data_IF_142520337932
#
_entry.id   IF_142520337932
#
_cell.length_a   1.000
_cell.length_b   1.000
_cell.length_c   1.000
_cell.angle_alpha   90.00
_cell.angle_beta   90.00
_cell.angle_gamma   90.00
#
_symmetry.space_group_name_H-M   'P 1'
#
loop_
_entity.id
_entity.type
_entity.pdbx_description
1 polymer ?
#
# COMPACT_ATOMS: atom_id res chain seq x y z
N UNK A 1 0.63 33.75 -27.13
CA UNK A 1 1.42 32.82 -26.14
C UNK A 1 0.56 32.36 -25.04
N UNK A 2 -0.14 33.18 -24.30
CA UNK A 2 -1.19 33.19 -22.90
C UNK A 2 -1.92 31.89 -23.72
N UNK A 3 -2.87 32.06 -24.77
CA UNK A 3 -4.11 30.65 -25.09
C UNK A 3 -3.23 29.45 -25.22
N UNK A 4 -2.05 29.36 -25.68
CA UNK A 4 -1.43 27.78 -25.92
C UNK A 4 -1.01 27.84 -24.36
N UNK A 5 -0.82 28.56 -23.11
CA UNK A 5 -0.40 27.74 -21.81
C UNK A 5 -1.49 27.99 -21.00
N UNK A 6 -3.05 28.26 -21.32
CA UNK A 6 -3.94 27.52 -20.76
C UNK A 6 -4.80 26.68 -21.28
N UNK A 7 -4.52 26.29 -22.77
CA UNK A 7 -4.56 24.88 -23.62
C UNK A 7 -3.85 23.86 -22.75
N UNK A 8 -2.67 23.88 -22.45
CA UNK A 8 -1.47 23.30 -21.93
C UNK A 8 -2.07 22.65 -20.72
N UNK A 9 -2.78 23.98 -19.89
CA UNK A 9 -2.71 23.22 -18.43
C UNK A 9 -4.14 22.42 -18.51
N UNK A 10 -5.13 23.06 -18.81
CA UNK A 10 -6.23 22.50 -19.43
C UNK A 10 -6.30 21.16 -19.82
N UNK A 11 -5.28 20.77 -20.57
CA UNK A 11 -5.19 19.22 -20.97
C UNK A 11 -4.56 18.64 -20.07
N UNK A 12 -3.67 19.43 -19.48
CA UNK A 12 -2.86 18.46 -18.26
C UNK A 12 -3.78 18.47 -16.83
N UNK A 13 -5.00 19.09 -16.71
CA UNK A 13 -5.82 18.79 -15.77
C UNK A 13 -6.73 17.89 -16.21
N UNK A 14 -7.03 17.98 -17.14
CA UNK A 14 -7.91 16.54 -18.01
C UNK A 14 -7.52 15.65 -17.86
N UNK A 15 -5.94 15.27 -17.86
CA UNK A 15 -5.28 14.10 -17.75
C UNK A 15 -5.27 13.77 -16.65
N UNK A 16 -4.89 14.34 -15.57
CA UNK A 16 -5.11 14.37 -13.97
C UNK A 16 -6.60 13.49 -13.53
N UNK A 17 -7.45 14.34 -13.70
CA UNK A 17 -8.68 14.18 -13.53
C UNK A 17 -8.99 12.76 -13.65
N UNK A 18 -8.66 12.55 -15.22
CA UNK A 18 -9.05 11.07 -15.44
C UNK A 18 -8.04 10.22 -15.32
N UNK A 19 -7.17 10.51 -14.45
CA UNK A 19 -6.21 9.14 -14.29
C UNK A 19 -6.98 8.61 -12.40
N UNK A 20 -6.96 10.28 -11.94
CA UNK A 20 -7.96 9.90 -10.52
C UNK A 20 -9.31 8.95 -10.78
N UNK A 21 -10.03 9.72 -11.62
CA UNK A 21 -11.34 8.93 -11.87
C UNK A 21 -10.76 7.30 -12.31
N UNK A 22 -9.80 6.82 -13.13
CA UNK A 22 -9.48 5.57 -13.55
C UNK A 22 -9.17 4.80 -12.11
N UNK A 23 -8.64 5.46 -11.24
CA UNK A 23 -8.14 4.97 -9.82
C UNK A 23 -9.33 4.51 -8.99
N UNK A 24 -10.15 5.44 -8.39
CA UNK A 24 -11.38 5.43 -8.24
C UNK A 24 -12.19 4.11 -8.39
N UNK A 25 -12.25 4.18 -10.07
CA UNK A 25 -13.06 3.40 -10.39
C UNK A 25 -12.60 1.92 -10.03
N UNK A 26 -10.99 1.61 -10.37
CA UNK A 26 -10.28 0.69 -9.52
C UNK A 26 -10.62 -0.08 -8.29
N UNK A 27 -10.32 0.58 -7.42
CA UNK A 27 -10.54 0.79 -6.19
C UNK A 27 -12.36 0.49 -6.66
N UNK A 28 -13.47 1.01 -6.88
CA UNK A 28 -14.66 0.23 -6.47
C UNK A 28 -14.95 -1.23 -7.19
N UNK A 29 -14.45 -1.77 -8.18
CA UNK A 29 -14.19 -2.82 -9.12
C UNK A 29 -13.47 -3.77 -7.94
N UNK A 30 -12.43 -3.33 -7.22
CA UNK A 30 -11.77 -3.83 -6.37
C UNK A 30 -12.32 -4.85 -4.86
N UNK A 31 -13.40 -3.75 -4.77
CA UNK A 31 -13.74 -3.86 -3.30
C UNK A 31 -15.57 -4.41 -3.69
N UNK A 32 -16.07 -4.28 -4.82
CA UNK A 32 -17.31 -5.29 -5.57
C UNK A 32 -16.45 -6.47 -5.50
N UNK A 33 -15.70 -6.99 -5.96
CA UNK A 33 -14.79 -8.26 -6.39
C UNK A 33 -14.81 -8.89 -4.73
N UNK A 34 -13.81 -7.95 -4.01
CA UNK A 34 -14.38 -8.50 -2.35
C UNK A 34 -15.10 -8.61 -2.00
N UNK A 35 -16.17 -8.09 -2.10
CA UNK A 35 -17.81 -8.36 -1.76
C UNK A 35 -18.44 -9.69 -2.07
N UNK A 36 -18.29 -9.87 -3.42
CA UNK A 36 -18.15 -11.31 -4.07
C UNK A 36 -17.69 -12.74 -3.67
N UNK A 37 -16.19 -12.11 -3.35
CA UNK A 37 -15.30 -13.29 -2.78
C UNK A 37 -15.96 -13.41 -1.26
N UNK A 38 -16.35 -12.58 -0.54
CA UNK A 38 -16.98 -12.86 0.75
C UNK A 38 -18.30 -13.48 0.67
N UNK A 39 -19.01 -13.13 -0.01
CA UNK A 39 -20.77 -13.57 -0.37
C UNK A 39 -20.31 -15.15 -0.66
N UNK A 40 -19.38 -15.96 -1.53
CA UNK A 40 -19.55 -16.98 -2.07
C UNK A 40 -18.46 -17.67 -0.49
N UNK A 41 -17.69 -17.92 -0.13
CA UNK A 41 -17.55 -18.11 1.00
C UNK A 41 -18.11 -17.87 2.25
N UNK A 42 -19.03 -17.35 2.76
CA UNK A 42 -19.82 -17.09 3.36
C UNK A 42 -21.03 -17.78 3.57
N UNK A 43 -21.66 -17.67 1.36
CA UNK A 43 -22.37 -19.11 1.29
C UNK A 43 -21.49 -20.57 2.02
N UNK A 44 -20.49 -20.69 1.31
CA UNK A 44 -19.52 -22.44 1.43
C UNK A 44 -19.71 -22.27 3.11
N UNK A 45 -19.63 -21.67 3.30
CA UNK A 45 -19.09 -21.87 5.62
C UNK A 45 -20.59 -22.54 5.44
N UNK A 46 -21.53 -21.45 5.89
CA UNK A 46 -23.20 -21.86 6.19
C UNK A 46 -23.55 -23.04 5.88
N UNK A 47 -23.41 -23.32 4.60
CA UNK A 47 -23.66 -24.72 3.77
C UNK A 47 -23.19 -25.43 4.41
N UNK A 48 -21.65 -25.86 4.42
CA UNK A 48 -20.74 -26.59 4.71
C UNK A 48 -21.72 -26.86 6.57
N UNK A 49 -21.86 -26.08 7.64
CA UNK A 49 -22.45 -26.07 8.59
C UNK A 49 -24.06 -26.70 8.98
N UNK A 50 -24.74 -26.98 7.57
CA UNK A 50 -26.02 -27.43 7.81
C UNK A 50 -27.22 -26.60 8.24
N UNK A 51 -26.63 -25.46 7.77
CA UNK A 51 -27.62 -24.05 7.92
C UNK A 51 -28.30 -24.10 6.25
N UNK A 52 -29.67 -23.46 6.10
CA UNK A 52 -30.61 -23.56 5.44
C UNK A 52 -30.40 -21.56 5.32
N UNK A 53 -29.46 -21.48 4.29
CA UNK A 53 -29.39 -19.61 4.57
C UNK A 53 -30.31 -19.34 3.21
N UNK A 54 -31.37 -18.13 3.43
CA UNK A 54 -31.88 -17.47 2.53
C UNK A 54 -30.70 -16.58 1.69
N UNK A 55 -30.87 -16.42 0.02
CA UNK A 55 -30.51 -15.35 -0.41
C UNK A 55 -29.80 -14.03 0.00
N UNK A 56 -31.23 -13.67 0.78
CA UNK A 56 -31.23 -12.13 1.18
C UNK A 56 -30.81 -12.47 2.62
N UNK A 57 -30.32 -13.32 3.73
CA UNK A 57 -29.84 -13.64 4.64
C UNK A 57 -28.62 -13.40 4.64
N UNK A 58 -27.71 -14.30 3.49
CA UNK A 58 -26.34 -14.04 3.29
C UNK A 58 -26.03 -12.85 2.26
N UNK A 59 -26.51 -12.51 2.16
CA UNK A 59 -26.28 -10.63 1.81
C UNK A 59 -26.31 -10.01 2.86
N UNK A 60 -27.40 -9.96 3.59
CA UNK A 60 -27.38 -9.36 4.86
C UNK A 60 -25.78 -9.75 6.23
N UNK A 61 -25.82 -11.19 6.02
CA UNK A 61 -24.12 -11.19 6.99
C UNK A 61 -23.13 -10.65 6.31
N UNK A 62 -22.99 -11.10 4.95
CA UNK A 62 -21.81 -10.41 4.02
C UNK A 62 -21.86 -8.81 3.93
N UNK A 63 -22.96 -8.32 4.05
CA UNK A 63 -22.86 -6.56 4.16
C UNK A 63 -22.56 -6.53 5.83
N UNK A 64 -22.93 -7.08 6.55
CA UNK A 64 -22.82 -6.57 8.23
C UNK A 64 -21.65 -7.11 8.72
N UNK A 65 -21.48 -8.49 8.97
CA UNK A 65 -20.33 -9.37 9.25
C UNK A 65 -18.74 -9.06 8.27
N UNK A 66 -18.94 -8.68 7.14
CA UNK A 66 -17.68 -8.92 6.29
C UNK A 66 -17.43 -7.25 6.27
N UNK A 67 -18.42 -6.75 5.10
CA UNK A 67 -18.03 -5.24 4.16
C UNK A 67 -18.08 -4.38 5.38
N UNK A 68 -19.15 -4.04 6.17
CA UNK A 68 -18.78 -3.31 7.25
C UNK A 68 -17.99 -3.12 8.45
N UNK A 69 -17.88 -4.03 9.08
CA UNK A 69 -16.71 -4.36 9.74
C UNK A 69 -15.47 -4.25 8.87
N UNK A 70 -15.16 -4.35 8.01
CA UNK A 70 -14.27 -4.14 6.77
C UNK A 70 -13.92 -2.86 6.95
N UNK A 71 -14.70 -1.70 6.29
CA UNK A 71 -14.91 -0.39 6.77
C UNK A 71 -14.90 0.29 7.71
N UNK A 72 -15.75 -0.46 8.71
CA UNK A 72 -15.48 0.31 10.49
C UNK A 72 -14.64 -0.31 11.05
N UNK A 73 -13.17 -0.99 10.65
CA UNK A 73 -12.06 -1.63 11.34
C UNK A 73 -11.16 -0.88 10.62
N UNK A 74 -10.97 -0.05 9.90
CA UNK A 74 -10.22 1.14 9.17
C UNK A 74 -10.14 2.67 9.72
N UNK A 75 -12.08 2.98 9.64
CA UNK A 75 -12.98 3.95 10.45
C UNK A 75 -13.04 4.22 11.76
N UNK A 76 -13.57 3.33 12.23
CA UNK A 76 -14.12 3.37 13.50
C UNK A 76 -13.38 1.58 14.57
N UNK A 77 -12.91 1.98 14.96
CA UNK A 77 -12.40 0.89 16.06
C UNK A 77 -13.27 1.27 17.87
N UNK A 78 -14.15 0.40 17.83
CA UNK A 78 -15.36 0.31 19.13
C UNK A 78 -16.23 1.82 19.07
N UNK A 79 -17.17 2.03 18.92
CA UNK A 79 -18.16 3.15 18.11
C UNK A 79 -18.41 4.18 18.93
N UNK A 80 -17.11 4.99 19.50
CA UNK A 80 -16.73 5.75 19.90
C UNK A 80 -15.39 6.80 18.76
N UNK A 81 -16.18 7.47 17.85
CA UNK A 81 -15.32 8.45 16.48
C UNK A 81 -14.33 9.34 17.45
N UNK A 82 -14.32 9.32 19.02
CA UNK A 82 -13.39 10.30 19.90
C UNK A 82 -12.32 9.34 20.17
N UNK A 83 -12.17 7.91 19.98
CA UNK A 83 -11.25 7.29 20.83
C UNK A 83 -9.44 7.19 19.79
N UNK A 84 -9.78 8.25 18.82
CA UNK A 84 -8.21 8.18 18.26
C UNK A 84 -7.57 6.73 17.40
N UNK A 85 -8.16 5.68 18.31
CA UNK A 85 -7.32 4.67 17.76
C UNK A 85 -7.37 4.00 16.59
N UNK A 86 -8.39 4.07 16.01
CA UNK A 86 -8.55 3.55 14.16
C UNK A 86 -8.10 4.58 13.29
N UNK A 87 -8.26 5.67 13.34
CA UNK A 87 -7.37 6.64 12.56
C UNK A 87 -5.98 6.67 12.52
N UNK A 88 -6.10 6.69 14.40
CA UNK A 88 -4.15 6.84 14.42
C UNK A 88 -3.58 5.61 13.85
N UNK A 89 -4.04 4.17 14.09
CA UNK A 89 -3.48 3.25 13.43
C UNK A 89 -3.60 3.13 11.88
N UNK A 90 -4.13 3.93 11.03
CA UNK A 90 -4.32 4.04 9.38
C UNK A 90 -3.15 4.63 9.46
N UNK A 91 -3.44 5.85 9.50
CA UNK A 91 -2.33 6.80 9.58
C UNK A 91 -0.78 6.36 9.97
N UNK A 92 0.08 5.64 10.75
CA UNK A 92 0.64 5.27 11.03
C UNK A 92 1.01 3.93 9.96
N UNK A 93 0.15 3.91 9.39
CA UNK A 93 0.42 2.31 8.23
C UNK A 93 0.17 3.58 6.84
N UNK A 94 -0.52 4.00 6.90
CA UNK A 94 -0.07 5.40 5.63
C UNK A 94 0.95 6.27 5.06
N UNK A 95 2.09 6.33 6.21
CA UNK A 95 3.70 6.89 5.98
C UNK A 95 4.07 5.96 5.06
N UNK A 96 3.88 4.46 5.75
CA UNK A 96 5.31 3.68 5.09
C UNK A 96 4.76 3.19 3.85
N UNK A 97 3.59 3.28 3.05
CA UNK A 97 2.89 3.21 2.10
C UNK A 97 2.91 4.34 1.14
N UNK A 98 3.02 5.58 1.42
CA UNK A 98 3.86 6.83 0.82
C UNK A 98 4.89 6.67 -0.07
N UNK A 99 6.09 6.55 1.55
CA UNK A 99 7.60 6.84 1.38
C UNK A 99 7.67 5.54 0.09
N UNK A 100 6.75 3.68 0.14
CA UNK A 100 7.22 2.97 -0.40
C UNK A 100 7.04 3.26 -2.00
N UNK A 101 5.85 3.89 -1.93
CA UNK A 101 5.14 4.03 -3.36
C UNK A 101 6.03 5.33 -4.06
N UNK A 102 6.45 6.74 -3.36
CA UNK A 102 7.20 7.71 -3.93
C UNK A 102 8.51 6.90 -4.04
N UNK A 103 9.31 5.72 -3.63
CA UNK A 103 10.65 5.02 -3.94
C UNK A 103 10.07 5.13 -5.80
N UNK A 104 8.83 4.25 -5.51
CA UNK A 104 8.81 3.35 -7.12
C UNK A 104 8.62 4.47 -7.62
N UNK A 105 7.58 5.19 -7.77
CA UNK A 105 7.33 6.22 -8.53
C UNK A 105 8.59 6.92 -8.97
N UNK A 106 9.55 7.21 -8.03
CA UNK A 106 10.89 8.05 -8.63
C UNK A 106 11.80 7.08 -9.44
N UNK A 107 11.85 5.77 -9.05
CA UNK A 107 12.36 4.92 -9.76
C UNK A 107 11.74 4.93 -11.01
N UNK A 108 10.75 4.83 -11.60
CA UNK A 108 9.84 4.74 -12.96
C UNK A 108 10.43 5.85 -13.96
N UNK A 109 10.65 7.42 -13.01
CA UNK A 109 10.77 8.37 -13.63
C UNK A 109 12.16 8.34 -14.26
N UNK A 110 13.15 7.95 -13.61
CA UNK A 110 14.87 7.45 -13.85
C UNK A 110 14.82 6.04 -15.14
N UNK A 111 13.61 5.87 -15.50
CA UNK A 111 13.35 4.61 -16.64
C UNK A 111 14.22 3.54 -15.91
N UNK A 112 14.05 2.69 -14.56
CA UNK A 112 14.26 1.87 -13.59
C UNK A 112 12.90 1.36 -12.94
N UNK A 113 12.75 -0.15 -12.84
CA UNK A 113 11.80 -0.76 -12.43
C UNK A 113 11.96 -1.23 -10.68
N UNK A 114 11.13 -0.29 -9.82
CA UNK A 114 12.13 -0.87 -8.47
C UNK A 114 10.80 -1.79 -7.76
N UNK A 115 11.08 -3.07 -7.76
CA UNK A 115 10.17 -3.93 -6.96
C UNK A 115 10.78 -4.03 -5.72
N UNK A 116 11.76 -4.27 -5.56
CA UNK A 116 12.39 -3.95 -4.24
C UNK A 116 12.44 -3.40 -2.69
N UNK A 117 11.45 -2.47 -3.19
CA UNK A 117 10.89 -1.29 -2.07
C UNK A 117 10.43 -1.93 -0.89
N UNK A 118 9.90 -2.99 -0.79
CA UNK A 118 9.68 -3.44 0.32
C UNK A 118 10.64 -4.45 1.22
N UNK A 119 11.66 -4.48 0.27
CA UNK A 119 13.60 -5.35 1.19
C UNK A 119 13.90 -3.93 1.77
N UNK A 120 13.88 -2.88 0.95
CA UNK A 120 14.73 -1.55 1.49
C UNK A 120 13.79 -1.63 2.75
N UNK A 121 12.50 -1.39 2.75
CA UNK A 121 11.93 -0.96 4.58
C UNK A 121 12.27 -1.72 4.81
N UNK A 122 12.18 -3.13 5.00
CA UNK A 122 12.56 -4.04 5.73
C UNK A 122 13.88 -3.79 6.45
N UNK A 123 14.96 -3.57 5.57
CA UNK A 123 16.39 -3.72 6.09
C UNK A 123 16.59 -2.22 6.81
N UNK A 124 16.01 -1.20 6.31
CA UNK A 124 16.16 0.03 7.18
C UNK A 124 14.94 -0.10 8.18
N UNK A 125 14.43 -0.73 8.61
CA UNK A 125 13.41 -0.57 9.81
C UNK A 125 13.99 -1.65 10.64
N UNK A 126 14.69 -2.52 10.12
CA UNK A 126 15.77 -3.34 10.87
C UNK A 126 16.92 -2.70 11.27
N UNK A 127 17.19 -1.95 11.12
CA UNK A 127 18.62 -1.21 11.01
C UNK A 127 18.28 0.15 12.39
N UNK A 128 16.69 0.53 11.95
CA UNK A 128 16.63 1.12 12.76
C UNK A 128 16.50 0.80 14.33
N UNK A 129 15.51 -0.51 13.86
CA UNK A 129 15.41 -1.27 15.55
C UNK A 129 16.67 -1.66 16.28
N UNK A 130 17.44 -2.21 15.64
CA UNK A 130 18.80 -2.67 15.79
C UNK A 130 19.56 -1.65 16.94
N UNK A 131 19.41 -0.51 16.53
CA UNK A 131 19.92 0.99 16.56
C UNK A 131 19.58 1.14 18.17
N UNK A 132 18.10 1.45 18.15
CA UNK A 132 17.36 1.61 18.81
C UNK A 132 17.73 0.55 20.74
N UNK A 133 17.45 -0.53 19.84
CA UNK A 133 17.07 -1.85 20.65
C UNK A 133 18.93 -2.10 21.46
N UNK A 134 19.21 -2.59 20.84
CA UNK A 134 21.01 -3.03 20.74
C UNK A 134 21.94 -2.01 21.30
N UNK A 135 21.75 -0.92 20.65
CA UNK A 135 22.64 0.04 20.62
C UNK A 135 22.10 1.29 21.49
N UNK A 136 20.94 1.37 21.98
CA UNK A 136 20.30 2.36 22.86
C UNK A 136 20.66 3.64 22.23
N UNK A 137 20.72 4.28 20.79
CA UNK A 137 20.90 5.41 20.71
C UNK A 137 19.71 5.89 20.46
N UNK A 138 19.74 7.55 20.22
CA UNK A 138 18.60 8.36 20.17
C UNK A 138 18.06 8.40 18.79
N UNK A 139 16.60 8.82 18.65
CA UNK A 139 15.65 8.73 17.70
C UNK A 139 16.62 9.37 16.67
N UNK A 140 17.19 10.27 16.52
CA UNK A 140 17.56 10.48 15.27
C UNK A 140 19.13 9.98 14.75
N UNK A 141 19.55 9.23 15.41
CA UNK A 141 20.89 7.81 15.15
C UNK A 141 20.35 6.97 14.22
N UNK A 142 18.70 6.35 14.87
CA UNK A 142 17.99 5.04 14.48
C UNK A 142 17.55 5.70 12.69
N UNK A 143 17.07 6.94 12.89
CA UNK A 143 16.44 7.47 11.48
C UNK A 143 17.67 7.61 10.73
N UNK A 144 18.94 7.99 10.96
CA UNK A 144 19.43 7.63 10.03
C UNK A 144 20.80 6.32 9.92
N UNK A 145 20.46 5.54 10.43
CA UNK A 145 20.54 3.79 10.51
C UNK A 145 19.87 3.73 9.75
N UNK A 146 18.07 4.09 9.51
CA UNK A 146 17.45 3.07 8.92
C UNK A 146 18.09 3.56 6.79
N UNK A 147 17.61 4.76 7.02
CA UNK A 147 18.04 5.38 5.99
C UNK A 147 19.55 4.67 5.13
N UNK A 148 20.56 4.70 5.76
CA UNK A 148 21.36 4.44 5.24
C UNK A 148 21.85 2.60 5.08
N UNK A 149 20.66 1.74 5.84
CA UNK A 149 20.78 0.32 5.76
C UNK A 149 19.39 -0.05 4.60
N UNK A 150 18.36 1.25 4.35
CA UNK A 150 17.06 1.27 3.36
C UNK A 150 18.52 1.56 1.80
N UNK A 151 19.29 2.49 1.80
CA UNK A 151 19.98 2.97 0.86
C UNK A 151 20.96 2.04 0.38
N UNK A 152 22.13 1.23 1.04
CA UNK A 152 22.85 0.58 1.04
C UNK A 152 21.67 -0.87 0.09
N UNK A 153 21.22 -1.38 1.03
CA UNK A 153 19.97 -2.34 0.39
C UNK A 153 19.52 -2.21 -1.28
N UNK A 154 18.99 -1.23 -1.59
CA UNK A 154 18.90 -0.34 -2.67
C UNK A 154 19.80 -0.38 -3.66
N UNK A 155 21.10 -0.14 -3.37
CA UNK A 155 21.73 0.46 -4.09
C UNK A 155 22.42 -1.02 -4.73
N UNK A 156 22.49 -2.27 -4.57
CA UNK A 156 22.67 -3.65 -4.44
C UNK A 156 21.75 -3.75 -5.91
N UNK A 157 20.44 -3.83 -6.36
CA UNK A 157 20.28 -4.13 -7.60
C UNK A 157 20.47 -2.77 -8.72
N UNK A 158 20.79 -1.57 -8.35
CA UNK A 158 21.18 -0.49 -9.05
C UNK A 158 22.97 -0.83 -9.95
N UNK A 159 23.33 -1.47 -8.66
CA UNK A 159 24.83 -1.52 -9.40
C UNK A 159 24.98 -2.92 -9.96
N UNK A 160 24.47 -4.07 -9.57
CA UNK A 160 23.88 -5.21 -10.52
C UNK A 160 23.65 -4.74 -12.62
N UNK A 161 22.86 -3.91 -11.94
CA UNK A 161 21.86 -2.98 -13.48
C UNK A 161 23.56 -2.41 -13.89
N UNK A 162 23.94 -1.37 -13.38
CA UNK A 162 24.42 -0.42 -13.63
C UNK A 162 26.10 -1.39 -14.52
N UNK A 163 26.99 -1.80 -13.44
CA UNK A 163 28.11 -2.69 -14.00
C UNK A 163 28.06 -4.13 -14.35
N UNK A 164 26.95 -4.85 -14.51
CA UNK A 164 26.79 -6.03 -14.95
C UNK A 164 25.57 -6.80 -15.95
N UNK A 165 24.90 -4.71 -16.34
CA UNK A 165 23.68 -5.35 -17.20
C UNK A 165 22.91 -6.27 -16.62
N UNK A 166 22.80 -6.30 -15.96
CA UNK A 166 21.98 -7.46 -15.46
C UNK A 166 20.47 -6.97 -15.38
N UNK A 167 19.12 -7.52 -15.55
CA UNK A 167 18.05 -7.02 -15.64
C UNK A 167 17.18 -6.87 -13.99
N UNK A 168 17.07 -5.39 -13.72
CA UNK A 168 16.72 -4.92 -12.63
C UNK A 168 15.45 -5.53 -12.00
N UNK A 169 14.71 -6.38 -12.79
CA UNK A 169 13.55 -6.93 -11.88
C UNK A 169 13.66 -8.03 -11.71
N UNK A 170 14.97 -9.14 -12.04
CA UNK A 170 15.28 -10.28 -11.49
C UNK A 170 16.06 -10.05 -10.20
N UNK A 171 17.13 -9.33 -10.43
CA UNK A 171 18.15 -8.62 -9.35
C UNK A 171 16.93 -8.24 -8.12
N UNK A 172 16.07 -6.86 -8.46
CA UNK A 172 15.46 -6.57 -7.70
C UNK A 172 14.05 -7.58 -6.78
N UNK A 173 13.83 -8.43 -7.95
CA UNK A 173 12.97 -9.31 -6.92
C UNK A 173 13.52 -10.37 -6.47
N UNK A 174 14.91 -10.48 -6.13
CA UNK A 174 15.55 -11.20 -5.40
C UNK A 174 15.87 -10.86 -4.02
N UNK A 175 15.86 -9.34 -4.02
CA UNK A 175 16.00 -8.58 -2.70
C UNK A 175 14.86 -8.21 -2.16
N UNK A 176 13.74 -8.29 -2.72
CA UNK A 176 12.28 -8.15 -2.16
C UNK A 176 11.67 -8.76 -0.79
#
# INVERSE_FOLDING_TARGET
MLKKNIGLRLDSAKATASSLLASVICILIGLFIGFIVLFVLGWVTVSQKGGNANFAEMLRITWEQGFKRMLEGGFYKNANIISGMGLRSELLQIAPLIMTGLSVAFAFKTGLFNIGAAGQYTVGAFMALYTSIVLKQPWYVCLLAATLGGAVWGAIPGFFKAYLNVNEVITASMFN
#
